data_IF_767673549417
#
_entry.id   IF_767673549417
#
_cell.length_a   1.000
_cell.length_b   1.000
_cell.length_c   1.000
_cell.angle_alpha   90.00
_cell.angle_beta   90.00
_cell.angle_gamma   90.00
#
_symmetry.space_group_name_H-M   'P 1'
#
loop_
_entity.id
_entity.type
_entity.pdbx_description
1 polymer ?
#
# COMPACT_ATOMS: atom_id res chain seq x y z
N UNK A 1 -8.05 5.32 -0.88
CA UNK A 1 -8.71 4.42 -2.18
C UNK A 1 -10.42 4.72 -2.72
N UNK A 2 -10.29 4.55 -3.74
CA UNK A 2 -11.67 5.28 -4.44
C UNK A 2 -12.86 3.77 -4.71
N UNK A 3 -13.75 4.34 -4.31
CA UNK A 3 -14.93 3.42 -4.46
C UNK A 3 -15.08 2.86 -6.05
N UNK A 4 -15.14 3.75 -6.56
CA UNK A 4 -15.52 3.37 -8.26
C UNK A 4 -14.09 4.27 -8.89
N UNK A 5 -13.20 3.68 -9.70
CA UNK A 5 -12.21 4.38 -10.22
C UNK A 5 -13.33 4.59 -11.66
N UNK A 6 -13.59 5.96 -12.28
CA UNK A 6 -13.67 6.35 -13.73
C UNK A 6 -12.75 5.27 -14.76
N UNK A 7 -12.13 5.40 -14.36
CA UNK A 7 -11.39 4.39 -15.54
C UNK A 7 -11.85 3.15 -15.77
N UNK A 8 -12.18 2.37 -14.72
CA UNK A 8 -12.92 1.16 -14.86
C UNK A 8 -14.26 1.26 -15.48
N UNK A 9 -14.99 2.21 -15.08
CA UNK A 9 -16.35 2.24 -15.93
C UNK A 9 -16.37 2.85 -17.67
N UNK A 10 -15.55 3.77 -17.80
CA UNK A 10 -14.93 4.03 -18.97
C UNK A 10 -14.60 2.61 -19.59
N UNK A 11 -13.78 2.05 -19.49
CA UNK A 11 -13.14 0.55 -20.35
C UNK A 11 -14.66 -0.51 -20.45
N UNK A 12 -14.78 -0.48 -19.35
CA UNK A 12 -16.26 -1.31 -18.85
C UNK A 12 -17.19 -1.03 -19.89
N UNK A 13 -17.62 0.43 -19.78
CA UNK A 13 -18.96 0.83 -20.96
C UNK A 13 -18.26 0.62 -22.10
N UNK A 14 -17.16 1.20 -22.65
CA UNK A 14 -16.43 0.85 -23.83
C UNK A 14 -16.64 -0.73 -24.85
N UNK A 15 -16.01 -1.34 -23.57
CA UNK A 15 -16.24 -3.07 -23.90
C UNK A 15 -17.49 -3.11 -24.57
N UNK A 16 -18.45 -2.78 -23.40
CA UNK A 16 -20.12 -4.08 -23.36
C UNK A 16 -20.70 -3.43 -24.27
N UNK A 17 -20.56 -1.59 -24.69
CA UNK A 17 -20.99 -0.98 -25.86
C UNK A 17 -20.43 -1.92 -27.30
N UNK A 18 -19.46 -2.07 -27.53
CA UNK A 18 -18.90 -2.66 -28.06
C UNK A 18 -19.41 -4.20 -28.99
N UNK A 19 -18.99 -4.91 -27.95
CA UNK A 19 -19.22 -6.83 -27.79
C UNK A 19 -20.87 -7.19 -27.81
N UNK A 20 -21.33 -5.47 -26.90
CA UNK A 20 -23.27 -5.88 -27.05
C UNK A 20 -23.78 -5.50 -28.21
N UNK A 21 -23.08 -4.52 -29.12
CA UNK A 21 -23.48 -3.52 -30.20
C UNK A 21 -23.02 -4.91 -31.40
N UNK A 22 -22.17 -5.67 -31.27
CA UNK A 22 -21.82 -6.72 -32.76
C UNK A 22 -22.58 -8.01 -32.23
N UNK A 23 -22.55 -8.25 -31.41
CA UNK A 23 -23.71 -9.31 -30.84
C UNK A 23 -24.96 -9.04 -31.20
N UNK A 24 -25.79 -8.01 -31.33
CA UNK A 24 -26.83 -7.26 -31.28
C UNK A 24 -27.07 -7.85 -32.88
N UNK A 25 -25.85 -6.66 -33.59
CA UNK A 25 -26.14 -6.98 -35.25
C UNK A 25 -26.24 -8.27 -35.88
N UNK A 26 -24.97 -9.49 -34.88
CA UNK A 26 -24.74 -10.77 -35.85
C UNK A 26 -26.53 -11.42 -35.24
N UNK A 27 -27.02 -10.90 -34.34
CA UNK A 27 -28.00 -11.53 -33.35
C UNK A 27 -29.49 -11.77 -34.99
N UNK A 28 -29.88 -10.03 -34.34
CA UNK A 28 -30.69 -9.85 -35.91
C UNK A 28 -30.60 -10.84 -37.29
N UNK A 29 -29.04 -10.48 -37.74
CA UNK A 29 -28.78 -11.52 -39.31
C UNK A 29 -29.35 -12.80 -38.95
N UNK A 30 -28.94 -13.23 -37.90
CA UNK A 30 -29.33 -14.72 -37.73
C UNK A 30 -30.61 -15.07 -37.16
N UNK A 31 -31.61 -14.22 -37.04
CA UNK A 31 -33.18 -14.03 -36.77
C UNK A 31 -33.03 -14.25 -35.03
N UNK A 32 -32.00 -14.38 -33.79
CA UNK A 32 -32.07 -14.59 -32.93
C UNK A 32 -32.56 -13.49 -32.20
N UNK A 33 -32.87 -12.18 -32.70
CA UNK A 33 -32.78 -11.10 -31.83
C UNK A 33 -32.01 -10.35 -30.99
N UNK A 34 -32.10 -9.05 -30.92
CA UNK A 34 -30.89 -7.62 -30.59
C UNK A 34 -30.69 -8.03 -29.05
N UNK A 35 -31.47 -8.45 -28.23
CA UNK A 35 -31.86 -8.74 -26.91
C UNK A 35 -30.23 -9.54 -26.43
N UNK A 36 -30.19 -10.14 -27.48
CA UNK A 36 -28.86 -10.93 -27.13
C UNK A 36 -28.00 -10.42 -26.44
N UNK A 37 -27.39 -9.34 -27.64
CA UNK A 37 -26.54 -8.50 -27.09
C UNK A 37 -26.67 -7.23 -25.86
N UNK A 38 -27.62 -7.01 -25.80
CA UNK A 38 -28.02 -6.17 -24.70
C UNK A 38 -27.77 -7.25 -23.10
N UNK A 39 -27.77 -8.21 -23.19
CA UNK A 39 -27.61 -9.26 -22.12
C UNK A 39 -26.05 -9.70 -21.63
N UNK A 40 -25.56 -9.66 -23.07
CA UNK A 40 -23.75 -9.53 -22.70
C UNK A 40 -23.26 -8.53 -22.18
N UNK A 41 -23.60 -6.96 -23.08
CA UNK A 41 -23.26 -5.89 -22.86
C UNK A 41 -23.94 -5.60 -21.07
N UNK A 42 -25.18 -6.09 -20.93
CA UNK A 42 -24.97 -5.53 -19.23
C UNK A 42 -24.52 -6.83 -18.62
N UNK A 43 -23.91 -7.97 -18.95
CA UNK A 43 -22.94 -8.80 -18.19
C UNK A 43 -21.80 -8.46 -17.94
N UNK A 44 -20.49 -7.98 -19.17
CA UNK A 44 -19.69 -7.45 -19.25
C UNK A 44 -19.56 -6.28 -18.33
N UNK A 45 -20.46 -4.90 -18.31
CA UNK A 45 -20.75 -4.20 -17.68
C UNK A 45 -20.81 -4.49 -15.95
N UNK A 46 -21.59 -5.38 -15.82
CA UNK A 46 -21.77 -5.61 -14.20
C UNK A 46 -20.28 -6.54 -13.82
N UNK A 47 -20.03 -6.96 -14.55
CA UNK A 47 -19.06 -7.78 -14.14
C UNK A 47 -17.41 -7.02 -13.81
N UNK A 48 -17.02 -5.94 -14.65
CA UNK A 48 -16.69 -4.86 -14.66
C UNK A 48 -16.83 -4.10 -13.15
N UNK A 49 -17.99 -3.74 -13.13
CA UNK A 49 -18.41 -3.41 -12.11
C UNK A 49 -18.16 -3.88 -10.33
N UNK A 50 -18.21 -5.08 -10.75
CA UNK A 50 -18.29 -6.05 -8.98
C UNK A 50 -16.87 -5.85 -8.10
N UNK A 51 -16.18 -5.24 -8.73
CA UNK A 51 -14.86 -5.06 -7.91
C UNK A 51 -15.76 -3.21 -6.37
N UNK A 52 -16.51 -2.43 -7.32
CA UNK A 52 -17.07 -1.01 -7.41
C UNK A 52 -17.93 -1.37 -5.92
N UNK A 53 -19.10 -2.53 -6.64
CA UNK A 53 -20.11 -2.55 -6.15
C UNK A 53 -19.80 -3.31 -4.76
N UNK A 54 -18.86 -4.21 -4.68
CA UNK A 54 -17.94 -5.08 -3.61
C UNK A 54 -17.37 -3.78 -2.31
N UNK A 55 -16.31 -2.79 -2.84
CA UNK A 55 -16.15 -1.70 -2.14
C UNK A 55 -17.29 -0.67 -1.53
N UNK A 56 -18.46 -0.69 -1.90
CA UNK A 56 -19.62 -0.36 -1.96
C UNK A 56 -20.01 -0.94 -0.67
N UNK A 57 -20.17 -1.62 -0.67
CA UNK A 57 -20.81 -2.93 0.47
C UNK A 57 -20.20 -2.70 1.86
N UNK A 58 -18.98 -2.97 1.60
CA UNK A 58 -17.78 -2.73 2.25
C UNK A 58 -17.81 -1.84 3.14
N UNK A 59 -17.82 -0.31 2.39
CA UNK A 59 -18.05 0.72 2.95
C UNK A 59 -19.46 1.49 3.94
N UNK A 60 -20.02 0.50 3.84
CA UNK A 60 -21.22 0.73 4.63
C UNK A 60 -21.48 -0.32 5.92
N UNK A 61 -20.57 -1.04 5.95
CA UNK A 61 -20.19 -1.58 7.30
C UNK A 61 -19.62 -0.90 8.53
N UNK A 62 -20.23 -0.86 9.87
CA UNK A 62 -19.47 -0.34 10.69
C UNK A 62 -18.39 -0.65 11.04
N UNK A 63 -17.07 0.16 11.14
CA UNK A 63 -16.28 -0.40 11.32
C UNK A 63 -16.00 -0.77 13.06
N UNK A 64 -15.27 -1.53 13.37
CA UNK A 64 -15.67 -2.40 14.51
C UNK A 64 -14.46 -1.57 15.63
N UNK A 65 -15.43 -1.75 16.79
CA UNK A 65 -15.02 -0.59 17.94
C UNK A 65 -13.81 -1.14 18.47
N UNK A 66 -12.53 -2.83 18.36
CA UNK A 66 -12.33 -3.05 18.76
C UNK A 66 -10.99 -2.85 18.07
N UNK A 67 -11.04 -2.86 16.28
CA UNK A 67 -10.20 -2.12 15.53
C UNK A 67 -9.81 -0.64 15.58
N UNK A 68 -10.76 -0.26 16.08
CA UNK A 68 -10.60 2.14 16.52
C UNK A 68 -9.79 1.82 17.50
N UNK A 69 -9.87 1.21 18.34
CA UNK A 69 -9.39 1.03 20.07
C UNK A 69 -7.55 0.86 19.23
N UNK A 70 -7.81 -0.25 18.71
CA UNK A 70 -6.26 -1.20 18.25
C UNK A 70 -5.51 0.41 17.71
N UNK A 71 -6.16 0.95 16.84
CA UNK A 71 -5.45 1.94 16.13
C UNK A 71 -5.64 3.35 16.66
N UNK A 72 -5.83 3.47 17.48
CA UNK A 72 -6.01 4.86 18.69
C UNK A 72 -4.56 4.53 19.46
N UNK A 73 -4.59 3.15 19.78
CA UNK A 73 -3.39 2.30 20.61
C UNK A 73 -1.70 3.07 19.77
N UNK A 74 -1.97 2.26 18.85
CA UNK A 74 -0.65 1.74 18.03
C UNK A 74 -0.38 2.72 16.90
N UNK A 75 -0.99 3.79 16.67
CA UNK A 75 -0.77 4.22 15.10
C UNK A 75 -0.83 5.99 15.25
N UNK A 76 -0.01 6.40 15.69
CA UNK A 76 0.06 7.86 16.06
C UNK A 76 -0.76 8.91 15.05
N UNK A 77 -0.56 8.62 14.07
CA UNK A 77 -1.10 9.25 13.06
C UNK A 77 -2.57 9.35 13.24
N UNK A 78 -2.65 8.22 12.99
CA UNK A 78 -4.69 7.80 13.29
C UNK A 78 -5.49 8.86 14.60
N UNK A 79 -4.24 8.81 15.49
CA UNK A 79 -4.56 10.07 16.67
C UNK A 79 -4.73 10.92 16.13
N UNK A 80 -4.24 11.57 15.64
CA UNK A 80 -4.17 13.01 15.14
C UNK A 80 -5.01 13.49 13.68
N UNK A 81 -5.87 12.86 13.37
CA UNK A 81 -6.95 12.71 12.06
C UNK A 81 -8.11 13.49 12.59
N UNK A 82 -8.82 14.41 12.02
CA UNK A 82 -9.95 14.98 11.99
C UNK A 82 -10.89 13.87 11.68
N UNK A 83 -12.19 13.86 12.01
CA UNK A 83 -13.48 13.04 11.76
C UNK A 83 -13.57 12.27 10.67
N UNK A 84 -12.81 13.54 9.29
CA UNK A 84 -12.90 12.79 8.24
C UNK A 84 -12.07 11.98 7.71
N UNK A 85 -10.68 12.55 7.88
CA UNK A 85 -9.54 11.68 8.12
C UNK A 85 -9.65 10.37 8.54
N UNK A 86 -10.30 10.14 9.70
CA UNK A 86 -10.38 8.86 10.41
C UNK A 86 -11.35 8.05 9.66
N UNK A 87 -12.61 8.27 9.44
CA UNK A 87 -13.43 7.82 8.77
C UNK A 87 -12.80 7.17 7.01
N UNK A 88 -11.89 7.96 6.39
CA UNK A 88 -11.05 7.55 5.53
C UNK A 88 -10.08 6.81 5.70
N UNK A 89 -9.71 7.03 6.87
CA UNK A 89 -8.57 5.96 7.36
C UNK A 89 -9.22 4.14 7.43
N UNK A 90 -10.03 4.71 8.52
CA UNK A 90 -11.25 3.38 8.41
C UNK A 90 -11.53 2.30 7.72
N UNK A 91 -12.20 3.38 6.10
CA UNK A 91 -12.38 2.50 5.30
C UNK A 91 -11.35 2.63 4.12
N UNK A 92 -10.03 2.37 4.44
CA UNK A 92 -9.25 2.26 3.26
C UNK A 92 -8.84 0.56 3.84
N UNK A 93 -8.63 0.86 5.21
CA UNK A 93 -8.13 -0.53 6.17
C UNK A 93 -9.28 -1.23 5.99
N UNK A 94 -10.69 -1.27 5.85
CA UNK A 94 -11.86 -1.93 5.47
C UNK A 94 -11.39 -2.69 4.19
N UNK A 95 -11.07 -1.37 3.16
CA UNK A 95 -11.19 -1.86 1.83
C UNK A 95 -9.79 -2.90 1.35
N UNK A 96 -8.58 -2.53 2.22
CA UNK A 96 -7.42 -3.76 2.74
C UNK A 96 -7.33 -5.07 2.89
N UNK A 97 -8.58 -5.17 3.70
CA UNK A 97 -8.36 -5.99 4.93
C UNK A 97 -9.62 -7.03 3.87
N UNK A 98 -10.86 -6.68 2.66
CA UNK A 98 -11.57 -7.57 2.07
C UNK A 98 -10.93 -7.67 0.90
N UNK A 99 -9.87 -7.26 0.31
CA UNK A 99 -9.30 -7.07 -1.05
C UNK A 99 -7.89 -8.45 -0.98
N UNK A 100 -7.07 -8.10 0.05
CA UNK A 100 -5.95 -8.67 0.63
C UNK A 100 -6.20 -10.32 0.54
N UNK A 101 -5.17 -10.90 0.64
CA UNK A 101 -5.21 -12.35 1.34
C UNK A 101 -4.25 -12.41 2.53
N UNK A 102 -4.83 -13.46 3.41
CA UNK A 102 -3.70 -13.54 4.69
C UNK A 102 -3.73 -14.92 4.87
N UNK A 103 -2.23 -15.57 5.17
CA UNK A 103 -2.25 -16.80 5.56
C UNK A 103 -1.13 -16.96 6.15
N UNK A 104 -1.02 -17.85 7.53
CA UNK A 104 0.16 -17.96 8.24
C UNK A 104 0.43 -19.55 7.72
N UNK A 105 2.13 -19.55 7.94
CA UNK A 105 2.86 -20.66 8.05
C UNK A 105 3.70 -20.91 9.12
N UNK A 106 3.09 -22.02 9.75
CA UNK A 106 3.04 -22.74 11.06
C UNK A 106 2.96 -21.66 12.33
N UNK A 107 2.09 -20.49 12.08
CA UNK A 107 1.20 -19.68 12.61
C UNK A 107 0.14 -19.34 12.72
N UNK A 108 -1.06 -18.73 13.85
CA UNK A 108 -2.07 -18.73 13.74
C UNK A 108 -2.01 -17.00 13.09
N UNK A 109 -2.87 -16.68 12.23
CA UNK A 109 -3.19 -15.43 11.58
C UNK A 109 -4.14 -14.78 12.58
N UNK A 110 -3.80 -13.65 13.40
CA UNK A 110 -4.96 -13.10 14.31
C UNK A 110 -5.59 -12.11 13.37
N UNK A 111 -6.50 -11.97 14.01
CA UNK A 111 -6.95 -10.27 13.32
C UNK A 111 -6.12 -8.73 13.80
N UNK A 112 -5.37 -9.03 14.57
CA UNK A 112 -4.74 -7.79 14.60
C UNK A 112 -3.02 -7.75 13.84
N UNK A 113 -2.74 -9.46 13.44
CA UNK A 113 -1.93 -9.07 12.96
C UNK A 113 -2.08 -8.84 10.81
N UNK A 114 -3.55 -9.02 10.63
CA UNK A 114 -4.15 -8.48 9.67
C UNK A 114 -4.34 -6.65 9.41
N UNK A 115 -5.18 -6.41 10.86
CA UNK A 115 -5.21 -5.21 11.13
C UNK A 115 -4.10 -4.44 11.03
N UNK A 116 -2.64 -4.54 11.52
CA UNK A 116 -1.41 -4.15 12.00
C UNK A 116 -0.84 -3.75 10.09
N UNK A 117 -1.52 -4.73 9.26
CA UNK A 117 -0.82 -4.71 7.74
C UNK A 117 -1.46 -3.25 6.94
N UNK A 118 -3.00 -3.34 7.32
CA UNK A 118 -3.83 -3.05 6.59
C UNK A 118 -3.47 -1.31 7.03
N UNK A 119 -2.94 -1.38 8.36
CA UNK A 119 -2.68 0.36 9.01
C UNK A 119 -1.97 0.59 8.51
N UNK A 120 -0.90 -0.16 7.80
CA UNK A 120 0.28 0.58 7.17
C UNK A 120 -0.21 0.91 6.05
N UNK A 121 -0.85 0.18 5.19
CA UNK A 121 -1.76 0.39 3.76
C UNK A 121 -2.13 1.46 3.65
N UNK A 122 -3.20 2.12 4.38
CA UNK A 122 -3.95 2.89 4.72
C UNK A 122 -2.99 4.11 5.09
N UNK A 123 -2.40 4.22 5.61
CA UNK A 123 -1.20 5.04 6.40
C UNK A 123 -0.33 5.95 5.13
N UNK A 124 -0.01 4.72 3.80
CA UNK A 124 0.63 5.08 3.08
C UNK A 124 -0.07 5.63 1.61
N UNK A 125 -1.08 5.41 2.32
CA UNK A 125 -2.74 5.59 0.73
C UNK A 125 -3.13 7.51 1.37
N UNK A 126 -2.67 7.38 2.77
CA UNK A 126 -3.78 8.81 2.94
C UNK A 126 -3.50 9.81 2.35
N UNK A 127 -2.46 10.66 1.91
CA UNK A 127 -2.11 11.45 1.14
C UNK A 127 -2.25 11.76 -0.20
N UNK A 128 -2.60 10.36 -0.55
CA UNK A 128 -2.81 10.20 -2.36
C UNK A 128 -4.19 9.12 -2.52
N UNK A 129 -5.73 9.59 -1.93
CA UNK A 129 -6.88 9.07 -2.57
C UNK A 129 -6.88 7.97 -3.64
N UNK A 130 -6.14 8.58 -4.68
CA UNK A 130 -6.03 7.96 -6.30
C UNK A 130 -5.28 6.79 -6.29
N UNK A 131 -4.44 6.89 -5.31
CA UNK A 131 -3.47 5.88 -4.96
C UNK A 131 -4.20 4.17 -4.62
N UNK A 132 -3.89 3.15 -5.35
CA UNK A 132 -3.89 1.98 -4.75
C UNK A 132 -2.61 1.04 -4.58
N UNK A 133 -2.68 0.31 -3.80
CA UNK A 133 -2.06 -1.16 -3.66
C UNK A 133 -2.24 -2.08 -4.56
N UNK A 134 -1.23 -3.14 -5.24
CA UNK A 134 -2.06 -4.58 -6.15
C UNK A 134 -2.49 -4.86 -5.55
N UNK A 135 -3.87 -5.30 -6.14
CA UNK A 135 -5.12 -6.01 -5.64
C UNK A 135 -4.47 -7.49 -5.34
N UNK A 136 -5.35 -8.05 -4.67
CA UNK A 136 -5.49 -9.77 -4.32
C UNK A 136 -4.06 -10.46 -3.99
N UNK A 137 -2.51 -9.29 -3.39
CA UNK A 137 -1.76 -9.93 -2.98
C UNK A 137 -1.75 -10.61 -1.36
N UNK A 138 -1.42 -12.06 -1.69
CA UNK A 138 -0.83 -12.80 -0.71
C UNK A 138 -0.23 -12.36 0.53
N UNK A 139 -0.33 -11.82 1.73
CA UNK A 139 0.19 -11.88 2.78
C UNK A 139 0.72 -13.17 3.56
N UNK A 140 1.81 -13.42 3.96
CA UNK A 140 2.52 -14.97 4.79
C UNK A 140 2.84 -14.04 6.04
N UNK A 141 2.45 -14.92 6.65
CA UNK A 141 3.67 -14.74 7.95
C UNK A 141 3.62 -16.47 8.35
N UNK A 142 5.31 -15.80 8.75
CA UNK A 142 5.76 -16.80 9.76
C UNK A 142 6.23 -16.08 10.89
N UNK A 143 6.46 -17.20 12.21
CA UNK A 143 6.64 -17.06 13.69
C UNK A 143 7.30 -15.96 13.83
N UNK A 144 8.56 -16.46 13.41
CA UNK A 144 10.15 -15.53 13.30
C UNK A 144 10.68 -14.92 12.01
N UNK A 145 11.68 -15.11 12.46
CA UNK A 145 12.70 -14.67 11.06
C UNK A 145 13.07 -15.80 10.11
N UNK A 146 13.21 -15.35 8.87
CA UNK A 146 13.45 -16.63 8.14
C UNK A 146 14.60 -16.49 7.65
N UNK A 147 15.07 -17.34 6.86
CA UNK A 147 16.20 -17.67 5.74
C UNK A 147 15.57 -17.34 3.98
N UNK A 148 16.98 -17.35 3.38
CA UNK A 148 16.60 -17.41 1.72
C UNK A 148 15.67 -18.12 1.45
N UNK A 149 15.76 -19.25 1.94
CA UNK A 149 15.27 -20.82 1.64
C UNK A 149 13.45 -20.54 2.28
N UNK A 150 13.42 -19.97 2.83
CA UNK A 150 11.57 -19.22 4.03
C UNK A 150 11.92 -20.47 5.07
N UNK A 151 12.90 -20.82 5.69
CA UNK A 151 13.02 -21.74 6.84
C UNK A 151 13.03 -20.92 8.06
N UNK A 152 12.18 -20.94 9.24
CA UNK A 152 12.47 -20.04 10.26
C UNK A 152 13.31 -20.92 11.03
N UNK A 153 14.62 -20.01 10.97
CA UNK A 153 16.00 -19.92 11.99
C UNK A 153 15.61 -18.74 12.74
N UNK A 154 16.27 -18.82 14.26
CA UNK A 154 16.09 -17.73 14.93
C UNK A 154 17.89 -17.05 14.69
N UNK A 155 18.71 -17.82 13.61
CA UNK A 155 19.71 -16.77 13.35
C UNK A 155 19.00 -16.21 11.63
N UNK A 156 17.82 -16.08 11.54
CA UNK A 156 17.23 -15.61 9.91
C UNK A 156 17.32 -14.44 9.73
N UNK A 157 17.81 -13.94 8.51
CA UNK A 157 18.76 -12.62 8.56
C UNK A 157 17.17 -11.77 7.74
N UNK A 158 16.07 -12.38 7.42
CA UNK A 158 14.80 -11.51 7.04
C UNK A 158 13.66 -11.36 8.29
N UNK A 159 13.05 -10.40 8.81
CA UNK A 159 11.82 -10.14 8.85
C UNK A 159 10.83 -9.78 7.73
N UNK A 160 11.21 -9.42 6.76
CA UNK A 160 10.17 -9.24 5.84
C UNK A 160 10.52 -9.60 4.38
N UNK A 161 9.90 -9.48 3.21
CA UNK A 161 10.39 -9.76 1.87
C UNK A 161 9.29 -9.42 1.20
N UNK A 162 8.82 -8.88 0.45
CA UNK A 162 8.32 -7.90 -0.50
C UNK A 162 8.64 -8.96 -1.93
N UNK A 163 8.08 -9.45 -2.73
CA UNK A 163 8.24 -9.66 -4.21
C UNK A 163 7.27 -9.50 -5.40
N UNK A 164 7.62 -8.59 -6.43
CA UNK A 164 7.30 -7.99 -7.34
C UNK A 164 5.91 -8.52 -8.18
N UNK A 165 5.80 -10.06 -8.10
CA UNK A 165 4.63 -10.89 -8.64
C UNK A 165 4.42 -11.58 -7.57
N UNK A 166 4.77 -11.76 -6.73
CA UNK A 166 4.76 -12.49 -5.34
C UNK A 166 3.86 -12.04 -4.06
N UNK A 167 4.18 -13.06 -3.11
CA UNK A 167 2.93 -12.71 -1.96
C UNK A 167 4.36 -11.72 -1.24
N UNK A 168 3.80 -10.98 -0.35
CA UNK A 168 4.53 -10.43 0.98
C UNK A 168 4.69 -11.23 1.94
N UNK A 169 5.99 -11.46 2.56
CA UNK A 169 6.16 -12.60 3.62
C UNK A 169 6.85 -11.81 4.93
N UNK A 170 6.08 -12.00 5.79
CA UNK A 170 6.41 -10.86 7.01
C UNK A 170 6.42 -12.03 8.41
N UNK A 171 7.42 -11.70 9.42
CA UNK A 171 7.65 -11.99 10.66
C UNK A 171 6.28 -11.72 11.50
N UNK A 172 5.76 -12.32 11.85
CA UNK A 172 4.52 -12.29 12.95
C UNK A 172 4.70 -11.29 14.16
N UNK A 173 5.74 -11.40 14.59
CA UNK A 173 6.79 -11.25 15.94
C UNK A 173 7.48 -9.49 15.43
N UNK A 174 8.13 -9.83 14.30
CA UNK A 174 8.45 -8.22 13.85
C UNK A 174 7.26 -7.37 13.27
N UNK A 175 6.42 -7.69 12.77
CA UNK A 175 4.72 -6.98 12.63
C UNK A 175 4.66 -6.66 13.60
N UNK A 176 4.49 -7.22 14.86
CA UNK A 176 4.14 -6.85 16.47
C UNK A 176 4.70 -5.84 16.81
N UNK A 177 6.22 -6.13 16.90
CA UNK A 177 7.10 -4.47 17.32
C UNK A 177 7.07 -3.58 16.42
N UNK A 178 7.20 -3.58 15.49
CA UNK A 178 7.19 -2.75 14.75
C UNK A 178 6.00 -1.57 14.96
N UNK A 179 4.61 -1.75 15.89
CA UNK A 179 3.49 -1.12 16.04
C UNK A 179 3.58 -0.83 17.74
N UNK A 180 4.46 -1.92 18.46
CA UNK A 180 4.51 -1.82 19.90
C UNK A 180 5.74 -1.21 20.43
N UNK A 181 6.39 -0.45 19.35
CA UNK A 181 7.22 0.07 19.66
C UNK A 181 7.65 1.30 18.85
N UNK A 182 6.39 2.12 18.67
CA UNK A 182 6.48 3.19 17.96
C UNK A 182 7.71 4.63 17.96
N UNK A 183 8.33 4.99 17.15
CA UNK A 183 9.34 6.23 17.38
C UNK A 183 10.86 5.53 17.05
N UNK A 184 10.78 4.67 16.75
CA UNK A 184 11.98 3.81 16.64
C UNK A 184 13.00 3.83 15.27
N UNK A 185 12.08 4.31 14.47
CA UNK A 185 12.28 4.45 12.93
C UNK A 185 12.36 2.74 12.03
N UNK A 186 11.66 1.72 12.47
CA UNK A 186 12.09 0.93 12.33
C UNK A 186 10.73 -0.57 12.17
N UNK A 187 10.12 -0.45 11.30
CA UNK A 187 8.77 -0.74 10.97
C UNK A 187 8.40 -1.73 9.68
N UNK A 188 8.75 -2.99 10.01
CA UNK A 188 8.60 -4.27 8.77
C UNK A 188 7.35 -4.13 7.86
N UNK A 189 6.01 -3.57 8.36
CA UNK A 189 4.97 -3.42 7.73
C UNK A 189 5.04 -2.10 6.49
N UNK A 190 5.43 -1.01 7.40
CA UNK A 190 5.65 0.01 6.21
C UNK A 190 7.10 -0.15 5.30
N UNK A 191 8.03 -0.97 5.61
CA UNK A 191 9.12 -1.24 4.79
C UNK A 191 8.70 -2.05 4.06
N UNK A 192 8.17 -3.01 4.09
CA UNK A 192 7.98 -4.15 3.13
C UNK A 192 6.44 -3.76 1.81
N UNK A 193 5.44 -2.64 2.67
CA UNK A 193 4.64 -2.52 1.86
C UNK A 193 5.11 -1.01 0.91
N UNK A 194 6.62 -0.13 1.59
CA UNK A 194 7.04 0.97 0.36
C UNK A 194 7.71 0.26 -0.74
N UNK A 195 8.18 -1.04 -0.90
CA UNK A 195 8.92 -1.70 -1.91
C UNK A 195 7.57 -1.94 -2.79
N UNK A 196 6.42 -2.22 -2.82
CA UNK A 196 5.10 -2.25 -3.47
C UNK A 196 5.26 -0.76 -4.44
N UNK A 197 5.79 0.15 -3.79
CA UNK A 197 5.94 1.16 -4.95
C UNK A 197 6.82 1.49 -5.58
N UNK A 198 7.83 0.45 -5.74
CA UNK A 198 9.12 0.32 -6.76
C UNK A 198 9.28 -0.40 -7.75
N UNK A 199 8.74 -1.83 -6.92
CA UNK A 199 8.26 -2.50 -8.19
C UNK A 199 7.33 -2.73 -9.27
N UNK A 200 6.71 -1.07 -9.24
CA UNK A 200 6.22 -1.08 -10.92
C UNK A 200 6.61 -1.47 -12.12
N UNK A 201 7.60 -1.24 -11.55
CA UNK A 201 8.93 -0.98 -12.86
C UNK A 201 9.90 -1.82 -13.01
N UNK A 202 9.86 -3.08 -12.62
CA UNK A 202 10.71 -4.32 -12.76
C UNK A 202 12.12 -4.56 -11.78
N UNK A 203 12.32 -3.12 -12.14
CA UNK A 203 14.00 -2.68 -11.46
C UNK A 203 14.65 -2.63 -10.46
N UNK A 204 13.36 -2.71 -9.35
CA UNK A 204 13.49 -2.00 -8.10
C UNK A 204 14.86 -0.95 -7.60
N UNK A 205 14.74 -0.05 -8.34
CA UNK A 205 15.80 0.84 -8.78
C UNK A 205 15.87 2.18 -7.35
N UNK A 206 14.79 2.04 -6.40
CA UNK A 206 14.69 2.63 -5.36
C UNK A 206 13.83 3.88 -5.62
N UNK A 207 12.95 4.03 -6.99
CA UNK A 207 12.42 4.93 -7.96
C UNK A 207 10.94 4.67 -8.09
N UNK A 208 10.56 5.08 -7.07
CA UNK A 208 9.28 5.08 -7.33
C UNK A 208 8.50 5.34 -8.57
N UNK A 209 7.94 4.29 -9.42
CA UNK A 209 7.37 4.75 -10.81
C UNK A 209 6.09 5.82 -11.07
N UNK A 210 5.72 6.40 -9.56
CA UNK A 210 4.44 7.08 -9.90
C UNK A 210 4.94 8.78 -9.55
N UNK A 211 6.76 8.70 -9.64
CA UNK A 211 7.06 10.23 -9.94
C UNK A 211 7.33 10.34 -11.25
N UNK A 212 7.27 11.46 -12.02
CA UNK A 212 7.51 11.92 -13.04
C UNK A 212 8.97 11.94 -12.98
N UNK A 213 9.25 11.96 -14.75
CA UNK A 213 10.78 11.74 -15.08
C UNK A 213 11.64 12.75 -14.22
N UNK A 214 11.27 14.52 -14.15
CA UNK A 214 11.93 15.23 -13.49
C UNK A 214 12.23 14.82 -12.10
N UNK A 215 11.52 14.93 -11.44
CA UNK A 215 11.16 14.27 -10.01
C UNK A 215 11.70 13.27 -10.08
N UNK A 216 11.57 11.89 -10.62
CA UNK A 216 12.68 10.89 -10.52
C UNK A 216 14.35 11.37 -10.75
N UNK A 217 14.55 12.05 -11.29
CA UNK A 217 15.76 12.47 -11.36
C UNK A 217 16.91 12.95 -10.04
N UNK A 218 15.70 14.22 -9.95
CA UNK A 218 15.52 14.91 -8.42
C UNK A 218 16.17 13.85 -7.29
N UNK A 219 14.99 12.94 -7.27
CA UNK A 219 15.19 11.94 -6.63
C UNK A 219 16.49 11.04 -6.27
N UNK A 220 16.48 10.75 -7.11
CA UNK A 220 18.02 9.49 -7.64
C UNK A 220 18.93 10.27 -7.20
N UNK A 221 19.68 12.14 -7.36
CA UNK A 221 20.40 12.95 -6.96
C UNK A 221 20.45 13.12 -5.73
N UNK A 222 19.25 13.31 -4.80
CA UNK A 222 18.76 13.19 -3.35
C UNK A 222 19.16 12.05 -2.60
N UNK A 223 18.66 11.13 -3.21
CA UNK A 223 19.20 9.66 -2.54
C UNK A 223 20.86 9.12 -2.42
N UNK A 224 21.32 9.40 -3.31
CA UNK A 224 22.67 9.29 -3.36
C UNK A 224 23.76 10.08 -2.58
N UNK A 225 22.92 11.21 -2.38
CA UNK A 225 23.82 11.92 -1.41
C UNK A 225 23.57 11.73 -0.06
N UNK A 226 22.36 10.98 0.43
CA UNK A 226 21.57 10.73 1.26
C UNK A 226 22.70 9.44 1.73
N UNK A 227 22.48 8.28 1.10
CA UNK A 227 23.24 7.00 1.33
C UNK A 227 25.16 7.09 1.67
N UNK A 228 25.45 8.69 0.98
CA UNK A 228 26.69 8.70 1.36
C UNK A 228 26.95 9.06 2.66
N UNK A 229 25.86 10.00 3.46
CA UNK A 229 25.93 10.30 4.83
C UNK A 229 25.72 8.97 5.86
N UNK A 230 24.60 8.00 4.76
CA UNK A 230 24.48 7.10 5.95
C UNK A 230 25.41 5.80 6.22
N UNK A 231 26.43 5.92 4.88
CA UNK A 231 27.58 4.87 4.59
C UNK A 231 28.47 5.68 6.13
N UNK A 232 28.79 6.81 6.07
CA UNK A 232 29.70 7.89 7.20
C UNK A 232 29.30 8.12 8.36
N UNK A 233 27.96 7.52 8.73
CA UNK A 233 27.47 7.21 10.25
C UNK A 233 26.99 9.06 10.40
N UNK A 234 26.57 9.37 9.24
CA UNK A 234 26.02 10.86 9.66
C UNK A 234 24.21 11.20 9.83
N UNK A 235 23.78 9.53 9.20
CA UNK A 235 22.48 9.91 9.26
C UNK A 235 21.70 8.92 10.47
N UNK A 236 20.16 9.43 10.59
CA UNK A 236 19.57 8.68 11.20
C UNK A 236 18.87 7.52 10.89
N UNK A 237 18.82 7.08 9.81
CA UNK A 237 18.86 6.04 8.79
C UNK A 237 19.61 5.08 9.19
N UNK A 238 19.20 3.64 9.63
CA UNK A 238 19.95 2.52 9.73
C UNK A 238 20.68 2.19 8.52
N UNK A 239 22.05 1.72 8.87
CA UNK A 239 23.33 1.42 7.75
C UNK A 239 22.78 0.52 6.63
N UNK A 240 21.55 -0.71 7.02
CA UNK A 240 20.38 -0.91 6.09
C UNK A 240 20.24 -0.28 4.80
N UNK A 241 19.84 1.33 4.95
CA UNK A 241 19.12 1.81 3.87
C UNK A 241 20.66 2.82 3.03
N UNK A 242 21.94 2.13 3.53
CA UNK A 242 22.73 2.19 2.19
C UNK A 242 23.53 0.66 1.25
N UNK A 243 22.84 -0.10 1.67
CA UNK A 243 23.31 -1.57 0.92
C UNK A 243 22.42 -1.35 -0.08
N UNK A 244 21.24 -0.76 -0.73
CA UNK A 244 20.56 -0.74 -2.18
C UNK A 244 19.58 0.53 -2.07
N UNK A 245 19.29 1.05 -3.11
CA UNK A 245 18.29 2.27 -3.28
C UNK A 245 17.24 1.45 -2.91
N UNK A 246 16.77 0.80 -3.07
CA UNK A 246 15.11 -0.07 -2.85
C UNK A 246 15.33 -0.39 -1.31
N UNK A 247 16.14 -0.42 -0.61
CA UNK A 247 16.20 -0.06 0.66
C UNK A 247 16.52 1.52 1.10
N UNK A 248 17.01 2.06 0.57
CA UNK A 248 17.07 3.44 1.16
C UNK A 248 15.84 3.88 1.37
N UNK A 249 15.26 3.84 -0.38
CA UNK A 249 13.51 4.24 -0.17
C UNK A 249 12.40 3.25 1.02
N UNK A 250 12.93 2.56 1.03
CA UNK A 250 12.23 1.20 2.56
C UNK A 250 12.26 2.26 3.93
N UNK A 251 13.50 2.38 3.95
CA UNK A 251 14.16 2.14 4.99
C UNK A 251 13.92 4.18 5.51
N UNK A 252 14.06 5.23 4.31
CA UNK A 252 13.51 6.54 4.47
C UNK A 252 12.06 6.78 4.51
N UNK A 253 11.11 5.78 4.28
CA UNK A 253 9.53 5.58 4.44
C UNK A 253 8.90 5.32 6.18
N UNK A 254 9.99 4.05 6.51
CA UNK A 254 9.29 4.26 7.67
C UNK A 254 10.10 4.98 8.73
N UNK A 255 11.38 5.93 8.55
CA UNK A 255 11.96 7.16 9.10
C UNK A 255 10.27 8.65 9.13
N UNK A 256 9.65 8.49 7.97
CA UNK A 256 9.04 9.27 7.59
C UNK A 256 8.06 9.42 8.37
N UNK A 257 7.20 8.15 8.52
CA UNK A 257 6.05 7.95 9.41
C UNK A 257 6.37 7.60 11.04
N UNK A 258 7.66 7.17 11.13
CA UNK A 258 7.77 6.43 12.68
C UNK A 258 8.24 8.17 12.97
N UNK A 259 9.15 8.64 12.84
CA UNK A 259 10.31 9.73 12.91
C UNK A 259 10.51 10.70 12.28
N UNK A 260 9.22 11.92 11.93
CA UNK A 260 9.01 12.62 11.27
C UNK A 260 9.63 14.08 11.72
N UNK A 261 9.65 14.26 13.30
CA UNK A 261 10.40 15.65 12.93
C UNK A 261 11.87 15.25 13.20
N UNK A 262 12.25 14.31 13.53
CA UNK A 262 14.01 14.21 13.24
C UNK A 262 14.60 14.17 12.15
N UNK A 263 13.88 13.34 11.55
CA UNK A 263 14.01 13.06 9.99
C UNK A 263 13.78 14.73 9.43
N UNK A 264 12.87 15.20 9.63
CA UNK A 264 12.73 16.94 9.01
C UNK A 264 14.02 17.51 9.56
N UNK A 265 14.38 17.10 10.88
CA UNK A 265 15.43 18.35 11.46
C UNK A 265 17.07 17.98 10.79
N UNK A 266 16.98 16.51 10.59
CA UNK A 266 18.30 15.68 10.36
C UNK A 266 18.64 16.09 8.83
N UNK A 267 16.93 15.84 7.68
CA UNK A 267 17.30 15.57 6.57
C UNK A 267 16.39 16.14 5.91
N UNK A 268 16.07 17.42 5.60
CA UNK A 268 14.97 18.51 5.72
C UNK A 268 14.78 18.30 4.33
N UNK A 269 15.77 17.84 3.00
CA UNK A 269 15.67 17.72 1.90
C UNK A 269 14.60 16.78 1.37
N UNK A 270 15.32 15.17 2.05
CA UNK A 270 14.81 14.23 2.04
C UNK A 270 13.22 13.89 2.48
N UNK A 271 12.86 14.93 3.76
CA UNK A 271 11.81 15.27 4.21
C UNK A 271 11.14 15.81 3.32
N UNK A 272 10.98 16.75 2.91
CA UNK A 272 10.77 17.68 1.75
C UNK A 272 9.92 16.95 0.56
N UNK A 273 10.93 15.64 0.21
CA UNK A 273 10.62 14.77 -1.00
C UNK A 273 9.54 14.12 -0.52
N UNK A 274 9.74 13.22 0.50
CA UNK A 274 8.68 12.65 1.01
C UNK A 274 7.28 12.98 0.70
N UNK A 275 7.13 13.92 1.52
CA UNK A 275 6.09 14.75 1.80
C UNK A 275 5.16 15.31 0.29
N UNK A 276 6.34 15.63 -0.57
CA UNK A 276 5.67 15.67 -1.76
C UNK A 276 5.42 14.46 -2.59
N UNK A 277 5.86 13.20 -1.91
CA UNK A 277 5.87 12.03 -2.98
C UNK A 277 4.43 11.48 -2.28
N UNK A 278 4.38 11.46 -0.89
CA UNK A 278 2.95 11.28 -0.02
C UNK A 278 1.97 12.02 -0.59
N UNK A 279 1.92 13.38 -0.52
CA UNK A 279 1.21 14.35 -0.75
C UNK A 279 0.59 14.60 1.08
N UNK A 280 1.53 14.56 2.10
CA UNK A 280 1.63 14.13 3.42
C UNK A 280 2.59 15.23 4.14
N UNK A 281 1.99 15.93 5.24
CA UNK A 281 3.08 15.93 6.30
C UNK A 281 2.74 15.22 7.51
N UNK A 282 3.58 14.34 7.78
CA UNK A 282 3.17 13.39 8.94
C UNK A 282 2.83 13.42 10.37
N UNK A 283 3.84 15.41 10.59
CA UNK A 283 3.45 15.95 11.78
C UNK A 283 2.26 16.88 12.17
N UNK A 284 1.74 17.34 10.49
CA UNK A 284 0.28 18.39 10.32
C UNK A 284 -0.79 16.74 10.35
N UNK A 285 -0.91 17.19 11.85
CA UNK A 285 -2.03 16.21 11.64
C UNK A 285 -3.33 15.73 10.38
N UNK A 286 -3.01 15.29 9.19
CA UNK A 286 -3.58 14.48 8.51
C UNK A 286 -4.32 15.84 7.55
N UNK A 287 -3.23 16.96 7.51
CA UNK A 287 -3.82 17.87 6.60
C UNK A 287 -3.00 17.72 4.97
N UNK A 288 -3.57 17.33 4.51
CA UNK A 288 -3.34 16.89 2.58
C UNK A 288 -3.31 18.40 2.64
N UNK A 289 -1.82 18.63 1.57
CA UNK A 289 -1.27 20.01 1.01
C UNK A 289 -2.43 19.62 -0.45
N UNK A 290 -3.20 21.01 -0.45
CA UNK A 290 -4.04 20.75 -1.82
C UNK A 290 -3.62 21.42 -3.14
#
# INVERSE_FOLDING_TARGET
>A
MQIVRRAVVGVYGVLAFVLGGMVSWIGVRMGIGMWVGALIAFGVFAWGMWPSWRRWRVARQPFPTAWRLWLEAHVPFYRGLDAVGRRRFERDVQFFLDEQRFEGVGVEVTETLRLAVAAGAALLLHGRPNWELPARRTFLFYAGRFNEDYDEDALGDYEGMAHAQGPVILSAKAVEMGWAVPHDGDNVVLHELAHLFDFENLDADGIPTLLNPASAEAWRRLMRAEMVKVRQGRSVLRRYAATSAAEFFAVAVENFFERPELLAHRHPELFEALCAFFNLDPRSSGQTQG
#
